data_IF_823853201020
#
_entry.id   IF_823853201020
#
_cell.length_a   1.000
_cell.length_b   1.000
_cell.length_c   1.000
_cell.angle_alpha   90.00
_cell.angle_beta   90.00
_cell.angle_gamma   90.00
#
_symmetry.space_group_name_H-M   'P 1'
#
loop_
_entity.id
_entity.type
_entity.pdbx_description
1 polymer ?
#
# COMPACT_ATOMS: atom_id res chain seq x y z
N UNK A 1 15.12 -31.98 3.32
CA UNK A 1 14.55 -30.77 2.72
C UNK A 1 14.51 -29.81 3.91
N UNK A 2 15.39 -28.91 4.17
CA UNK A 2 15.34 -27.80 5.49
C UNK A 2 15.06 -26.35 4.51
N UNK A 3 13.44 -26.13 4.58
CA UNK A 3 12.84 -24.95 4.01
C UNK A 3 13.61 -23.76 5.00
N UNK A 4 14.24 -22.56 4.63
CA UNK A 4 15.10 -21.69 5.21
C UNK A 4 13.95 -20.50 6.06
N UNK A 5 13.39 -21.23 7.11
CA UNK A 5 13.28 -20.12 8.01
C UNK A 5 14.02 -18.93 8.74
N UNK A 6 15.31 -19.06 7.84
CA UNK A 6 16.55 -18.01 8.51
C UNK A 6 16.14 -16.56 8.37
N UNK A 7 15.62 -16.33 7.20
CA UNK A 7 15.99 -14.48 6.94
C UNK A 7 14.99 -13.83 7.80
N UNK A 8 13.85 -14.34 8.35
CA UNK A 8 13.04 -13.30 9.14
C UNK A 8 13.18 -13.35 10.55
N UNK A 9 13.81 -14.49 10.71
CA UNK A 9 14.38 -14.51 12.30
C UNK A 9 16.26 -13.35 12.44
N UNK A 10 16.64 -13.88 11.25
CA UNK A 10 18.00 -12.95 11.40
C UNK A 10 17.71 -11.39 11.35
N UNK A 11 16.50 -11.00 10.33
CA UNK A 11 16.16 -10.03 10.68
C UNK A 11 15.36 -9.31 11.85
N UNK A 12 14.91 -9.92 12.63
CA UNK A 12 14.28 -9.37 13.62
C UNK A 12 15.36 -9.57 15.00
N UNK A 13 16.70 -10.49 14.49
CA UNK A 13 17.44 -9.72 15.64
C UNK A 13 18.69 -8.89 15.17
N UNK A 14 18.52 -8.31 13.91
CA UNK A 14 19.11 -7.08 13.72
C UNK A 14 18.23 -6.03 14.02
N UNK A 15 17.06 -6.19 13.53
CA UNK A 15 16.04 -5.11 14.61
C UNK A 15 16.13 -4.50 16.00
N UNK A 16 16.81 -5.04 16.13
CA UNK A 16 16.65 -4.86 17.62
C UNK A 16 18.20 -4.61 18.73
N UNK A 17 18.84 -3.81 18.60
CA UNK A 17 19.80 -3.64 19.38
C UNK A 17 19.50 -3.88 21.08
N UNK A 18 20.67 -4.57 21.57
CA UNK A 18 20.38 -4.81 23.20
C UNK A 18 20.42 -3.57 23.85
N UNK A 19 20.73 -2.84 23.58
CA UNK A 19 20.84 -1.42 24.65
C UNK A 19 19.56 -0.60 24.48
N UNK A 20 18.21 -0.78 23.81
CA UNK A 20 17.14 0.03 23.34
C UNK A 20 15.82 -0.60 24.00
N UNK A 21 15.59 -1.66 24.71
CA UNK A 21 14.85 -2.14 25.58
C UNK A 21 13.83 -1.46 25.90
N UNK A 22 14.08 0.09 26.01
CA UNK A 22 13.48 0.61 27.10
C UNK A 22 12.03 1.98 26.68
N UNK A 23 12.56 2.08 24.77
CA UNK A 23 11.93 3.22 25.21
C UNK A 23 11.42 3.44 23.50
N UNK A 24 9.58 2.52 23.66
CA UNK A 24 9.23 2.69 21.71
C UNK A 24 8.36 3.73 22.00
N UNK A 25 8.44 5.24 22.67
CA UNK A 25 6.96 5.78 23.37
C UNK A 25 7.41 7.50 22.69
N UNK A 26 8.52 7.23 21.49
CA UNK A 26 8.49 8.46 20.56
C UNK A 26 7.56 8.46 19.31
N UNK A 27 6.40 9.42 19.52
CA UNK A 27 5.73 9.47 18.15
C UNK A 27 6.82 9.67 16.93
N UNK A 28 5.99 9.18 15.35
CA UNK A 28 6.97 8.87 14.44
C UNK A 28 7.30 10.65 14.03
N UNK A 29 8.78 10.30 13.44
CA UNK A 29 8.94 11.94 12.89
C UNK A 29 8.20 12.33 11.49
N UNK A 30 8.11 13.22 11.34
CA UNK A 30 7.61 13.56 10.18
C UNK A 30 7.97 13.43 8.77
N UNK A 31 9.48 12.12 8.95
CA UNK A 31 9.85 12.13 7.68
C UNK A 31 9.68 10.43 7.57
N UNK A 32 9.26 10.12 9.07
CA UNK A 32 8.69 8.94 8.89
C UNK A 32 7.35 8.14 8.50
N UNK A 33 6.41 9.15 8.62
CA UNK A 33 5.18 9.71 8.11
C UNK A 33 4.99 9.69 6.70
N UNK A 34 5.82 10.68 6.21
CA UNK A 34 5.72 10.86 4.95
C UNK A 34 6.19 9.06 3.63
N UNK A 35 7.16 8.29 4.60
CA UNK A 35 7.39 7.18 3.64
C UNK A 35 6.58 6.02 3.54
N UNK A 36 5.91 6.04 4.54
CA UNK A 36 4.50 4.86 5.34
C UNK A 36 3.47 5.20 4.34
N UNK A 37 2.86 6.90 4.16
CA UNK A 37 2.34 7.09 3.31
C UNK A 37 3.00 6.80 1.69
N UNK A 38 3.71 7.06 1.48
CA UNK A 38 4.17 6.75 -0.13
C UNK A 38 3.93 5.59 -0.23
N UNK A 39 4.15 4.37 0.59
CA UNK A 39 4.24 3.19 0.45
C UNK A 39 2.58 2.52 0.43
N UNK A 40 1.90 2.99 1.34
CA UNK A 40 0.31 2.74 0.99
C UNK A 40 0.03 3.90 -0.07
N UNK A 41 0.14 4.41 -0.88
CA UNK A 41 -0.62 4.99 -1.72
C UNK A 41 0.18 4.52 -2.97
N UNK A 42 1.38 3.99 -3.12
CA UNK A 42 1.08 3.73 -4.66
C UNK A 42 0.71 2.22 -4.89
N UNK A 43 0.45 1.81 -3.66
CA UNK A 43 -0.80 0.73 -3.91
C UNK A 43 -2.69 0.76 -4.05
N UNK A 44 -2.71 2.43 -3.17
CA UNK A 44 -3.63 2.55 -3.37
C UNK A 44 -4.51 3.29 -4.32
N UNK A 45 -3.31 3.98 -5.21
CA UNK A 45 -3.91 5.23 -6.45
C UNK A 45 -4.54 3.94 -7.46
N UNK A 46 -5.23 2.98 -7.37
CA UNK A 46 -5.26 2.20 -8.56
C UNK A 46 -7.25 1.63 -8.20
N UNK A 47 -8.11 2.46 -7.78
CA UNK A 47 -9.25 1.92 -8.67
C UNK A 47 -10.48 2.45 -7.58
N UNK A 48 -11.76 2.89 -7.85
CA UNK A 48 -13.01 3.10 -7.95
C UNK A 48 -14.40 2.00 -7.83
N UNK A 49 -15.06 2.28 -7.28
CA UNK A 49 -16.45 2.01 -7.07
C UNK A 49 -17.62 1.22 -6.48
N UNK A 50 -18.82 1.65 -6.58
CA UNK A 50 -20.09 1.76 -6.38
C UNK A 50 -21.08 1.03 -5.09
N UNK A 51 -21.39 1.35 -4.10
CA UNK A 51 -22.82 0.38 -3.40
C UNK A 51 -23.61 0.61 -3.97
N UNK A 52 -24.51 -0.78 -3.56
CA UNK A 52 -25.97 -0.95 -3.72
C UNK A 52 -26.35 -1.54 -2.06
N UNK A 53 -27.35 -1.25 -1.53
CA UNK A 53 -27.43 -1.00 0.08
C UNK A 53 -28.26 -2.20 0.59
N UNK A 54 -28.18 -3.10 -0.06
CA UNK A 54 -28.16 -4.25 0.74
C UNK A 54 -28.19 -5.85 0.68
N UNK A 55 -27.32 -5.92 1.49
CA UNK A 55 -26.42 -7.32 2.74
C UNK A 55 -25.84 -7.14 3.61
N UNK A 56 -26.14 -7.22 5.00
CA UNK A 56 -25.51 -7.17 5.96
C UNK A 56 -24.30 -7.79 6.15
N UNK A 57 -23.56 -7.30 5.36
CA UNK A 57 -22.27 -7.38 5.35
C UNK A 57 -21.20 -7.20 6.59
N UNK A 58 -20.21 -8.22 6.52
CA UNK A 58 -19.21 -7.86 7.83
C UNK A 58 -18.57 -6.46 7.04
N UNK A 59 -18.60 -5.32 7.65
CA UNK A 59 -17.89 -4.26 7.59
C UNK A 59 -16.19 -4.72 6.69
N UNK A 60 -15.54 -4.43 5.85
CA UNK A 60 -14.52 -4.79 5.76
C UNK A 60 -13.89 -3.43 6.50
N UNK A 61 -12.34 -3.70 7.06
CA UNK A 61 -11.73 -2.25 8.09
C UNK A 61 -10.50 -3.15 7.75
N UNK A 62 -10.02 -1.75 7.06
CA UNK A 62 -8.30 -1.89 6.83
C UNK A 62 -7.84 -1.77 7.62
N UNK A 63 -8.01 -0.85 9.05
CA UNK A 63 -7.47 -0.59 10.42
C UNK A 63 -7.63 -1.47 11.01
N UNK A 64 -8.64 -2.53 11.50
CA UNK A 64 -8.49 -3.53 11.82
C UNK A 64 -7.63 -4.54 11.61
N UNK A 65 -7.26 -4.77 10.13
CA UNK A 65 -6.45 -5.89 9.27
C UNK A 65 -4.90 -4.93 9.51
N UNK A 66 -4.61 -3.83 9.52
CA UNK A 66 -3.40 -3.34 9.79
C UNK A 66 -3.08 -4.13 11.16
N UNK A 67 -4.09 -3.41 12.01
CA UNK A 67 -3.59 -3.57 13.52
C UNK A 67 -3.06 -5.90 13.73
N UNK A 68 -4.45 -6.25 12.81
CA UNK A 68 -3.93 -7.67 13.02
C UNK A 68 -2.37 -8.35 12.04
N UNK A 69 -2.46 -8.04 10.91
CA UNK A 69 -1.24 -8.04 10.12
C UNK A 69 0.33 -7.58 10.66
N UNK A 70 0.15 -6.35 11.54
CA UNK A 70 1.54 -5.68 12.80
C UNK A 70 1.41 -6.88 13.77
N UNK A 71 0.72 -6.99 14.62
CA UNK A 71 0.50 -8.30 15.75
C UNK A 71 1.43 -9.72 14.95
N UNK A 72 0.48 -9.90 13.86
CA UNK A 72 1.28 -11.23 13.27
C UNK A 72 2.59 -11.25 12.52
N UNK A 73 3.25 -9.38 12.57
CA UNK A 73 4.58 -9.72 11.69
C UNK A 73 5.30 -9.25 13.08
N UNK A 74 5.51 -8.57 13.79
CA UNK A 74 6.10 -8.15 15.06
C UNK A 74 5.90 -8.84 16.27
N UNK A 75 4.68 -9.73 15.94
CA UNK A 75 4.40 -10.59 17.63
C UNK A 75 4.17 -9.62 18.55
N UNK A 76 4.90 -10.27 20.13
CA UNK A 76 4.42 -9.40 21.14
C UNK A 76 5.61 -8.09 21.27
N UNK A 77 6.12 -7.25 20.40
CA UNK A 77 6.67 -6.29 20.01
C UNK A 77 5.99 -5.16 19.87
N UNK A 78 4.71 -5.39 19.02
CA UNK A 78 3.94 -4.86 18.22
C UNK A 78 3.14 -3.74 19.37
N UNK A 79 3.67 -2.74 19.32
CA UNK A 79 2.50 -1.48 19.68
C UNK A 79 1.72 -1.31 18.63
N UNK A 80 0.48 -0.93 19.34
CA UNK A 80 -1.07 -0.37 18.42
C UNK A 80 0.24 1.22 17.28
N UNK A 81 0.71 1.88 17.96
CA UNK A 81 1.24 2.71 17.31
C UNK A 81 1.33 2.79 15.77
N UNK A 82 2.15 1.77 15.52
CA UNK A 82 2.66 1.58 13.91
C UNK A 82 1.45 1.30 12.70
N UNK A 83 0.75 0.61 13.46
CA UNK A 83 -0.17 0.54 12.60
C UNK A 83 -1.08 1.70 12.18
N UNK A 84 -1.59 2.20 13.35
CA UNK A 84 -2.10 3.36 13.30
C UNK A 84 -1.45 3.98 12.53
N UNK A 85 -0.10 4.64 12.46
CA UNK A 85 0.58 5.60 11.77
C UNK A 85 1.08 5.52 10.53
N UNK A 86 0.62 4.26 9.80
CA UNK A 86 1.05 3.53 8.79
C UNK A 86 -0.51 3.79 7.86
N UNK A 87 -1.37 3.74 8.75
CA UNK A 87 -2.35 3.78 8.31
C UNK A 87 -3.54 4.56 8.85
N UNK A 88 -3.48 5.80 8.32
CA UNK A 88 -4.03 6.74 9.12
C UNK A 88 -5.51 6.59 8.54
N UNK A 89 -6.75 8.04 8.81
CA UNK A 89 -8.17 7.89 8.59
C UNK A 89 -8.04 7.77 6.84
N UNK A 90 -7.51 8.76 6.19
CA UNK A 90 -7.31 8.58 4.90
C UNK A 90 -6.85 7.54 4.49
N UNK A 91 -6.00 6.75 4.60
CA UNK A 91 -5.15 5.66 3.98
C UNK A 91 -6.21 4.72 3.84
N UNK A 92 -6.65 4.77 5.34
CA UNK A 92 -7.64 3.52 5.46
C UNK A 92 -9.12 3.60 4.54
N UNK A 93 -9.78 4.64 4.38
CA UNK A 93 -11.05 5.09 3.65
C UNK A 93 -11.03 4.91 2.28
N UNK A 94 -9.78 4.68 1.58
CA UNK A 94 -9.16 4.76 0.20
C UNK A 94 -8.97 3.41 0.31
N UNK A 95 -8.07 2.61 1.13
CA UNK A 95 -7.92 0.87 1.49
C UNK A 95 -9.40 0.37 1.09
N UNK A 96 -10.28 1.24 2.00
CA UNK A 96 -11.43 0.11 2.22
C UNK A 96 -12.28 0.44 0.95
N UNK A 97 -12.35 1.23 0.29
CA UNK A 97 -12.66 1.44 -1.37
C UNK A 97 -12.17 0.99 -2.34
N UNK A 98 -10.84 0.17 -2.09
CA UNK A 98 -10.17 -0.23 -3.08
C UNK A 98 -10.68 -1.39 -2.82
N UNK A 99 -10.98 -2.15 -1.66
CA UNK A 99 -11.17 -3.57 -1.23
C UNK A 99 -12.72 -3.80 -2.14
N UNK A 100 -13.41 -3.13 -1.77
CA UNK A 100 -15.06 -2.89 -2.60
C UNK A 100 -15.11 -3.23 -3.77
N UNK A 101 -14.11 -2.09 -4.54
CA UNK A 101 -14.04 -2.14 -5.97
C UNK A 101 -13.38 -3.22 -6.63
N UNK A 102 -11.92 -3.42 -5.76
CA UNK A 102 -11.64 -5.34 -6.00
C UNK A 102 -12.55 -6.40 -5.91
N UNK A 103 -13.58 -6.42 -4.81
CA UNK A 103 -14.46 -7.48 -4.68
C UNK A 103 -15.79 -7.18 -5.65
N UNK A 104 -15.88 -6.01 -6.15
CA UNK A 104 -16.91 -6.15 -7.73
C UNK A 104 -16.31 -6.57 -8.69
N UNK A 105 -15.36 -5.66 -8.57
CA UNK A 105 -14.54 -6.36 -10.27
C UNK A 105 -14.57 -7.97 -10.28
N UNK A 106 -13.49 -8.26 -9.20
CA UNK A 106 -13.37 -9.39 -9.41
C UNK A 106 -14.37 -11.20 -9.24
N UNK A 107 -15.57 -10.34 -8.71
CA UNK A 107 -16.90 -11.11 -7.76
C UNK A 107 -16.12 -12.11 -7.00
N UNK A 108 -15.35 -11.74 -6.40
CA UNK A 108 -14.42 -12.68 -5.36
C UNK A 108 -14.00 -11.67 -3.89
N UNK A 109 -14.72 -11.93 -3.10
CA UNK A 109 -14.52 -11.35 -1.56
C UNK A 109 -13.35 -12.10 -1.14
N UNK A 110 -12.50 -13.37 -1.25
CA UNK A 110 -11.87 -13.93 -0.82
C UNK A 110 -10.58 -12.99 -1.63
N UNK A 111 -10.40 -12.83 -2.97
CA UNK A 111 -9.31 -12.64 -3.62
C UNK A 111 -9.18 -10.75 -3.51
N UNK A 112 -10.44 -10.23 -3.54
CA UNK A 112 -10.19 -8.83 -3.05
C UNK A 112 -9.64 -8.92 -1.32
N UNK A 113 -9.59 -9.41 -0.71
CA UNK A 113 -9.38 -9.81 1.05
C UNK A 113 -7.99 -9.89 0.98
N UNK A 114 -7.68 -10.69 -0.21
CA UNK A 114 -6.16 -11.06 -0.12
C UNK A 114 -5.73 -9.94 -0.81
N UNK A 115 -5.62 -9.45 -1.39
CA UNK A 115 -4.90 -7.82 -2.16
C UNK A 115 -4.87 -7.35 -1.80
N UNK A 116 -5.98 -6.54 -0.49
CA UNK A 116 -5.70 -5.57 0.08
C UNK A 116 -5.22 -6.37 1.27
N UNK A 117 -4.95 -7.39 2.05
CA UNK A 117 -3.83 -7.89 3.12
C UNK A 117 -2.90 -8.05 2.86
N UNK A 118 -2.33 -8.34 1.49
CA UNK A 118 -1.32 -8.23 0.75
C UNK A 118 -0.44 -6.64 0.93
N UNK A 119 -1.31 -6.20 0.18
CA UNK A 119 -0.85 -4.84 0.33
C UNK A 119 -0.45 -4.14 1.86
N UNK A 120 -1.45 -4.34 2.78
CA UNK A 120 -1.20 -3.59 4.05
C UNK A 120 0.09 -4.24 4.37
N UNK A 121 0.64 -5.59 4.41
CA UNK A 121 1.29 -6.25 4.96
C UNK A 121 2.67 -6.09 4.63
N UNK A 122 2.97 -5.38 3.11
CA UNK A 122 3.85 -5.25 2.23
C UNK A 122 4.37 -3.41 2.93
N UNK A 123 3.35 -2.81 2.90
CA UNK A 123 3.32 -1.57 3.49
C UNK A 123 3.87 -2.11 5.41
N UNK A 124 3.63 -2.40 5.98
CA UNK A 124 3.77 -2.51 7.35
C UNK A 124 5.48 -3.07 7.43
N UNK A 125 6.08 -4.02 6.15
CA UNK A 125 7.24 -4.35 6.67
C UNK A 125 8.07 -3.62 5.75
N UNK A 126 7.66 -2.38 4.83
CA UNK A 126 8.42 -1.51 4.38
C UNK A 126 8.60 -0.36 5.35
N UNK A 127 7.48 -0.14 6.11
CA UNK A 127 7.77 1.03 7.66
C UNK A 127 8.67 0.35 8.72
N UNK A 128 8.37 -0.64 9.28
CA UNK A 128 9.63 -1.57 9.91
C UNK A 128 10.88 -1.07 9.56
N UNK A 129 11.10 -1.43 7.78
CA UNK A 129 12.72 -1.45 7.46
C UNK A 129 13.02 -0.26 7.76
N UNK A 130 12.35 0.88 7.40
CA UNK A 130 12.58 2.15 7.29
C UNK A 130 13.22 2.71 8.63
N UNK A 131 12.09 2.54 9.27
CA UNK A 131 11.87 3.38 10.78
C UNK A 131 13.41 2.50 11.46
N UNK A 132 13.75 2.06 11.04
CA UNK A 132 15.05 0.96 11.90
C UNK A 132 16.67 1.12 11.14
N UNK A 133 16.24 2.25 9.82
CA UNK A 133 16.98 2.41 8.84
C UNK A 133 18.24 1.14 8.74
N UNK A 134 17.37 0.25 7.87
CA UNK A 134 17.91 -0.91 7.60
C UNK A 134 18.45 -1.11 5.75
N UNK A 135 18.06 0.54 5.28
CA UNK A 135 18.33 0.59 4.25
C UNK A 135 20.41 1.23 4.06
N UNK A 136 20.52 0.91 2.95
CA UNK A 136 21.85 1.12 2.96
C UNK A 136 22.11 2.77 1.99
N UNK A 137 22.47 3.02 1.51
CA UNK A 137 23.09 4.26 0.52
C UNK A 137 22.44 4.20 -1.09
N UNK A 138 22.73 3.16 -1.59
CA UNK A 138 21.86 2.88 -2.57
C UNK A 138 20.46 2.30 -2.74
N UNK A 139 20.09 1.79 -1.57
CA UNK A 139 18.67 1.74 -1.63
C UNK A 139 17.93 2.94 -1.14
N UNK A 140 18.45 3.57 -0.20
CA UNK A 140 17.95 5.22 -0.09
C UNK A 140 17.71 5.64 -1.22
N UNK A 141 18.83 5.72 -2.17
CA UNK A 141 18.23 6.28 -3.59
C UNK A 141 17.12 6.15 -4.21
N UNK A 142 17.54 4.35 -4.58
CA UNK A 142 15.60 3.73 -5.26
C UNK A 142 14.49 4.09 -4.14
N UNK A 143 15.14 4.61 -3.19
CA UNK A 143 13.60 4.94 -1.75
C UNK A 143 13.27 5.77 -2.46
N UNK A 144 13.86 7.20 -2.78
CA UNK A 144 13.67 8.36 -3.45
C UNK A 144 13.41 8.75 -4.50
N UNK A 145 13.79 7.53 -5.28
CA UNK A 145 13.24 7.11 -7.05
C UNK A 145 11.98 6.85 -6.90
N UNK A 146 11.49 5.86 -5.58
CA UNK A 146 10.24 5.37 -5.57
C UNK A 146 9.07 6.56 -5.50
N UNK A 147 9.40 7.15 -4.33
CA UNK A 147 8.02 8.66 -3.82
C UNK A 147 8.33 8.92 -4.87
N UNK A 148 9.52 9.77 -5.88
CA UNK A 148 8.81 10.63 -6.74
C UNK A 148 8.22 9.86 -8.07
N UNK A 149 8.35 8.64 -7.83
CA UNK A 149 7.28 7.81 -9.04
C UNK A 149 6.25 7.84 -8.48
N UNK A 150 5.81 7.42 -7.12
CA UNK A 150 4.74 7.10 -6.53
C UNK A 150 3.97 8.65 -6.83
N UNK A 151 4.76 10.14 -6.27
CA UNK A 151 4.15 11.10 -6.44
C UNK A 151 3.36 11.52 -8.02
N UNK A 152 4.59 10.85 -9.07
CA UNK A 152 4.08 11.26 -10.45
C UNK A 152 2.67 10.34 -10.75
N UNK A 153 2.73 9.10 -10.57
CA UNK A 153 1.73 7.95 -9.91
C UNK A 153 0.37 8.85 -9.28
N UNK A 154 -0.24 9.35 -8.45
CA UNK A 154 -0.84 10.21 -7.57
C UNK A 154 -1.19 11.27 -8.79
N UNK A 155 -0.20 12.12 -8.82
CA UNK A 155 -1.07 13.36 -9.52
C UNK A 155 -1.00 12.92 -11.30
N UNK A 156 -1.21 11.57 -11.99
CA UNK A 156 -1.58 11.53 -12.84
C UNK A 156 -2.90 10.38 -13.07
N UNK A 157 -3.53 9.94 -11.49
CA UNK A 157 -4.54 9.63 -10.94
C UNK A 157 -5.64 10.41 -10.95
N UNK A 158 -5.05 11.80 -10.25
CA UNK A 158 -5.84 12.57 -9.81
C UNK A 158 -6.17 13.25 -11.87
N UNK A 159 -5.60 13.72 -12.51
CA UNK A 159 -5.13 14.32 -13.52
C UNK A 159 -6.31 13.58 -14.54
N UNK A 160 -6.07 12.20 -14.69
CA UNK A 160 -7.21 11.76 -15.35
C UNK A 160 -8.50 11.32 -14.69
N UNK A 161 -8.80 11.25 -13.68
CA UNK A 161 -10.23 11.73 -13.11
C UNK A 161 -10.92 12.78 -13.03
N UNK A 162 -10.07 14.50 -13.21
CA UNK A 162 -10.16 15.50 -13.27
C UNK A 162 -10.80 15.82 -15.17
N UNK A 163 -9.95 15.39 -15.94
CA UNK A 163 -10.07 15.22 -17.38
C UNK A 163 -10.40 14.46 -18.40
N UNK A 164 -11.45 13.78 -18.55
CA UNK A 164 -11.88 12.47 -18.70
C UNK A 164 -11.55 12.25 -20.20
N UNK A 165 -11.49 12.72 -20.83
CA UNK A 165 -10.85 12.97 -22.35
C UNK A 165 -8.92 12.13 -22.17
N UNK A 166 -8.30 12.71 -21.25
CA UNK A 166 -7.03 12.11 -21.00
C UNK A 166 -6.61 10.85 -20.50
N UNK A 167 -7.99 10.05 -20.13
CA UNK A 167 -7.19 8.93 -19.41
C UNK A 167 -6.60 8.12 -20.88
N UNK A 168 -4.98 7.59 -20.05
CA UNK A 168 -4.69 6.55 -20.77
C UNK A 168 -4.18 5.63 -20.15
N UNK A 169 -5.30 3.94 -20.08
CA UNK A 169 -4.42 3.02 -18.95
C UNK A 169 -3.24 2.37 -19.23
N UNK A 170 -2.63 2.63 -20.71
CA UNK A 170 -1.22 2.28 -20.95
C UNK A 170 -0.18 3.36 -20.02
N UNK A 171 -0.43 4.35 -20.16
CA UNK A 171 0.26 5.06 -19.14
C UNK A 171 0.35 4.85 -17.51
N UNK A 172 -0.86 4.62 -16.93
CA UNK A 172 -1.17 4.38 -16.11
C UNK A 172 -0.65 2.75 -15.26
N UNK A 173 -1.08 2.08 -16.13
CA UNK A 173 -0.01 0.51 -16.02
C UNK A 173 1.23 0.65 -15.43
N UNK A 174 1.59 1.06 -16.70
CA UNK A 174 3.21 1.18 -16.76
C UNK A 174 3.66 2.31 -15.59
N UNK A 175 3.28 3.14 -15.46
CA UNK A 175 3.75 3.64 -14.05
C UNK A 175 3.76 2.88 -12.47
N UNK A 176 2.72 2.17 -12.88
CA UNK A 176 2.14 1.00 -11.43
C UNK A 176 3.72 0.55 -11.86
N UNK A 177 4.13 -0.59 -13.18
CA UNK A 177 4.23 -1.46 -13.41
C UNK A 177 6.26 -1.16 -12.97
N UNK A 178 6.37 0.44 -13.29
CA UNK A 178 7.82 1.15 -12.45
C UNK A 178 7.72 1.05 -11.01
N UNK A 179 6.71 1.22 -10.12
CA UNK A 179 6.81 1.69 -8.62
C UNK A 179 6.81 -0.02 -8.26
N UNK A 180 6.09 -1.31 -8.82
CA UNK A 180 6.52 -2.54 -9.00
C UNK A 180 7.79 -2.97 -8.99
N UNK A 181 8.52 -2.25 -9.30
CA UNK A 181 10.23 -2.67 -10.05
C UNK A 181 10.91 -2.31 -9.22
N UNK A 182 10.42 -1.00 -8.33
CA UNK A 182 11.81 0.09 -7.76
C UNK A 182 11.76 -1.01 -6.45
N UNK A 183 9.85 -1.25 -5.75
CA UNK A 183 9.53 -1.84 -4.55
C UNK A 183 10.81 -3.73 -4.73
N UNK A 184 10.75 -3.99 -5.79
CA UNK A 184 11.12 -5.22 -5.57
C UNK A 184 13.04 -5.00 -5.69
N UNK A 185 13.38 -4.08 -6.38
CA UNK A 185 14.65 -3.56 -6.10
C UNK A 185 15.13 -3.53 -4.54
N UNK A 186 14.78 -2.15 -4.04
CA UNK A 186 14.27 -2.22 -2.35
C UNK A 186 14.61 -3.39 -1.56
N UNK A 187 13.73 -3.72 -1.81
CA UNK A 187 13.18 -5.24 -0.86
C UNK A 187 14.11 -5.86 -0.59
N UNK A 188 14.75 -6.49 -2.24
CA UNK A 188 15.24 -7.40 -2.84
C UNK A 188 16.35 -8.07 -1.42
N UNK A 189 17.18 -7.55 -1.00
CA UNK A 189 18.09 -8.19 0.33
C UNK A 189 17.17 -8.06 1.93
N UNK A 190 16.54 -7.71 2.06
CA UNK A 190 15.66 -7.50 3.31
C UNK A 190 14.33 -8.42 3.85
N UNK A 191 13.30 -8.88 2.16
CA UNK A 191 12.22 -9.69 2.37
C UNK A 191 12.49 -10.63 1.29
N UNK A 192 11.70 -11.88 2.26
CA UNK A 192 11.68 -13.50 1.38
C UNK A 192 10.82 -12.77 0.09
N UNK A 193 10.76 -14.12 -0.75
CA UNK A 193 10.08 -14.22 -1.63
C UNK A 193 8.87 -14.62 -1.82
N UNK A 194 7.88 -14.53 -0.88
CA UNK A 194 6.63 -14.46 -0.38
C UNK A 194 6.36 -12.84 -0.15
N UNK A 195 7.58 -12.22 -0.14
CA UNK A 195 7.24 -11.04 0.24
C UNK A 195 7.39 -10.01 -1.45
N UNK A 196 7.59 -10.69 -2.26
CA UNK A 196 7.76 -10.60 -3.52
C UNK A 196 6.58 -10.50 -4.23
N UNK A 197 6.36 -12.31 -4.06
CA UNK A 197 5.03 -12.44 -4.51
C UNK A 197 3.49 -11.84 -4.22
N UNK A 198 3.47 -11.26 -3.01
CA UNK A 198 2.51 -10.38 -2.16
C UNK A 198 3.03 -8.93 -3.31
N UNK A 199 3.89 -8.26 -4.09
CA UNK A 199 4.25 -7.29 -4.42
C UNK A 199 3.42 -7.51 -5.74
N UNK A 200 3.55 -8.76 -6.59
CA UNK A 200 3.54 -9.23 -7.85
C UNK A 200 1.88 -8.93 -7.46
N UNK A 201 1.22 -9.68 -6.67
CA UNK A 201 -0.34 -9.96 -6.60
C UNK A 201 -1.10 -8.71 -6.44
N UNK A 202 -0.34 -7.41 -5.55
CA UNK A 202 -1.50 -6.03 -5.34
C UNK A 202 -1.05 -5.55 -6.99
N UNK A 203 0.07 -5.29 -7.44
CA UNK A 203 0.30 -4.80 -8.85
C UNK A 203 -0.05 -5.10 -9.63
N UNK A 204 0.02 -6.23 -10.25
CA UNK A 204 -0.46 -7.13 -11.45
C UNK A 204 -2.45 -7.35 -11.15
N UNK A 205 -3.20 -7.00 -10.24
CA UNK A 205 -4.29 -6.61 -10.04
C UNK A 205 -4.54 -5.02 -10.86
N UNK A 206 -3.85 -4.41 -10.19
CA UNK A 206 -4.06 -2.95 -9.94
C UNK A 206 -3.48 -2.14 -11.45
N UNK A 207 -2.27 -2.50 -11.83
CA UNK A 207 -1.78 -2.80 -13.48
C UNK A 207 -2.71 -3.23 -14.43
N UNK A 208 -3.66 -3.66 -14.31
CA UNK A 208 -4.47 -4.64 -15.31
C UNK A 208 -5.39 -3.27 -16.01
N UNK A 209 -4.81 -3.35 -17.37
CA UNK A 209 -5.38 -2.08 -18.41
C UNK A 209 -6.87 -2.88 -18.39
N UNK A 210 -7.61 -3.63 -18.17
CA UNK A 210 -9.28 -3.89 -18.26
C UNK A 210 -9.78 -3.37 -17.23
N UNK A 211 -9.17 -3.59 -16.22
CA UNK A 211 -9.74 -3.26 -14.36
C UNK A 211 -9.11 -1.60 -14.24
N UNK A 212 -8.36 -1.01 -15.25
CA UNK A 212 -8.20 0.48 -15.21
C UNK A 212 -9.07 0.93 -16.15
N UNK A 213 -9.32 0.10 -16.94
CA UNK A 213 -10.47 0.40 -18.50
C UNK A 213 -12.03 0.87 -17.74
N UNK A 214 -12.47 -0.38 -17.01
CA UNK A 214 -13.57 -0.55 -16.15
C UNK A 214 -13.40 0.91 -15.70
N UNK A 215 -12.90 0.70 -14.28
CA UNK A 215 -12.16 1.62 -13.34
C UNK A 215 -12.59 3.38 -13.91
N UNK A 216 -11.75 3.42 -14.81
CA UNK A 216 -12.00 5.09 -15.47
C UNK A 216 -13.03 5.51 -16.59
N UNK A 217 -14.03 4.15 -16.73
CA UNK A 217 -15.44 4.86 -17.70
C UNK A 217 -16.36 5.42 -16.89
N UNK A 218 -16.47 6.86 -17.95
CA UNK A 218 -17.33 7.76 -17.14
C UNK A 218 -18.65 7.25 -17.15
N UNK A 219 -19.04 6.49 -17.72
CA UNK A 219 -20.20 5.83 -17.65
C UNK A 219 -20.34 4.56 -16.60
N UNK A 220 -19.62 4.14 -16.57
CA UNK A 220 -19.49 2.87 -15.77
C UNK A 220 -19.66 2.69 -14.11
N UNK A 221 -20.17 2.01 -13.65
CA UNK A 221 -20.49 1.55 -12.23
C UNK A 221 -19.40 2.07 -10.97
N UNK A 222 -18.17 2.31 -11.67
CA UNK A 222 -17.39 2.41 -11.05
C UNK A 222 -16.71 4.42 -10.47
N UNK A 223 -17.71 5.51 -11.19
CA UNK A 223 -17.42 7.08 -10.99
C UNK A 223 -17.08 7.34 -9.80
N UNK A 224 -18.33 7.44 -8.78
CA UNK A 224 -18.02 7.67 -7.40
C UNK A 224 -17.61 7.09 -6.58
N UNK A 225 -16.47 6.01 -6.68
CA UNK A 225 -15.71 5.43 -5.82
C UNK A 225 -14.27 6.29 -6.36
N UNK A 226 -13.97 6.05 -7.80
CA UNK A 226 -12.70 6.85 -8.21
C UNK A 226 -13.17 8.40 -7.99
N UNK A 227 -13.94 9.23 -7.53
CA UNK A 227 -14.40 10.11 -6.77
C UNK A 227 -13.56 10.41 -5.36
N UNK A 228 -14.12 9.27 -4.66
CA UNK A 228 -13.58 9.33 -3.40
C UNK A 228 -11.86 8.42 -3.33
N UNK A 229 -11.39 7.90 -4.13
CA UNK A 229 -10.23 7.50 -3.81
C UNK A 229 -9.83 8.63 -4.40
N UNK A 230 -9.76 9.34 -5.84
CA UNK A 230 -8.99 10.61 -6.00
C UNK A 230 -9.19 11.53 -5.18
N UNK A 231 -10.10 11.89 -4.46
CA UNK A 231 -10.74 12.85 -3.01
C UNK A 231 -9.50 12.73 -1.96
N UNK A 232 -9.66 11.10 -1.93
CA UNK A 232 -8.67 10.78 -0.37
C UNK A 232 -6.67 11.07 -1.03
N UNK A 233 -6.70 10.43 -2.32
CA UNK A 233 -5.21 10.90 -3.16
C UNK A 233 -4.81 12.66 -2.71
N UNK A 234 -5.46 12.85 -3.53
CA UNK A 234 -5.24 14.58 -3.34
C UNK A 234 -5.44 15.52 -1.96
N UNK A 235 -6.04 14.66 -1.35
CA UNK A 235 -5.84 15.39 -0.01
C UNK A 235 -4.50 14.52 0.73
N UNK A 236 -3.99 13.41 0.15
CA UNK A 236 -2.66 13.35 0.65
C UNK A 236 -0.99 14.08 -0.12
N UNK A 237 -1.95 14.27 -1.13
CA UNK A 237 -1.00 15.29 -1.87
C UNK A 237 -1.00 16.63 -1.28
N UNK A 238 -1.95 17.70 -0.87
CA UNK A 238 -2.04 18.56 -0.55
C UNK A 238 -1.50 18.58 1.05
N UNK A 239 -1.28 17.92 1.42
CA UNK A 239 -1.07 17.18 3.00
C UNK A 239 0.40 16.94 2.91
N UNK A 240 1.29 16.77 2.03
CA UNK A 240 2.49 16.48 1.45
C UNK A 240 2.68 15.34 2.00
N UNK A 241 1.96 14.50 2.20
CA UNK A 241 2.09 13.07 2.31
C UNK A 241 2.37 12.08 1.25
N UNK A 242 2.58 12.57 0.44
CA UNK A 242 3.37 11.89 -1.21
C UNK A 242 4.02 12.97 -1.83
#
# INVERSE_FOLDING_TARGET
>A
MFGSRGGWWSLKRRLVPEQERGSWSTSPSHADRHLYVIFSHAAVLSSAHLCNPDMATEIFNSKSLAVQAQKKILGKMASKSIAIALIDDTSSDVLDELYKTTKEYTQNKKEAEKIVKDLIKVVIKLGVLYRNNQFNKDETELVEKFKKKVHQLAMTVVSFHQVDFTFDRNVLSNLLNECRDLLHQIINQHLTVKSHGRINNVFNHFSNCEFLAALYNPFGSYKASLQKICNGVNKMLDDKNI
#
